data_IF_999393828869
#
_entry.id   IF_999393828869
#
_cell.length_a   1.000
_cell.length_b   1.000
_cell.length_c   1.000
_cell.angle_alpha   90.00
_cell.angle_beta   90.00
_cell.angle_gamma   90.00
#
_symmetry.space_group_name_H-M   'P 1'
#
loop_
_entity.id
_entity.type
_entity.pdbx_description
1 polymer ?
#
# COMPACT_ATOMS: atom_id res chain seq x y z
N UNK A 1 7.27 -0.35 -49.59
CA UNK A 1 6.66 -0.20 -48.52
C UNK A 1 7.60 -0.30 -47.42
N UNK A 2 8.04 1.26 -46.75
CA UNK A 2 8.56 0.95 -46.02
C UNK A 2 7.93 0.72 -44.17
N UNK A 3 8.49 -0.42 -43.85
CA UNK A 3 8.40 -0.47 -42.31
C UNK A 3 9.05 0.89 -41.61
N UNK A 4 8.09 1.70 -40.96
CA UNK A 4 8.49 2.21 -39.63
C UNK A 4 8.93 1.45 -38.49
N UNK A 5 10.51 2.08 -38.67
CA UNK A 5 11.46 1.69 -37.23
C UNK A 5 11.51 2.36 -36.02
N UNK A 6 11.23 1.27 -35.16
CA UNK A 6 10.95 1.88 -34.01
C UNK A 6 11.61 2.50 -33.27
N UNK A 7 11.01 3.52 -32.48
CA UNK A 7 11.73 4.52 -32.14
C UNK A 7 12.80 4.03 -31.15
N UNK A 8 13.74 4.53 -30.99
CA UNK A 8 14.98 3.96 -30.19
C UNK A 8 14.38 4.23 -28.36
N UNK A 9 14.62 3.22 -27.69
CA UNK A 9 13.60 3.00 -26.16
C UNK A 9 15.03 3.68 -25.47
N UNK A 10 14.43 4.56 -24.52
CA UNK A 10 14.99 5.46 -23.28
C UNK A 10 16.11 4.42 -22.75
N UNK A 11 17.17 4.48 -22.85
CA UNK A 11 18.25 3.43 -22.00
C UNK A 11 17.65 3.22 -20.46
N UNK A 12 16.70 4.03 -20.34
CA UNK A 12 16.09 4.09 -18.87
C UNK A 12 15.16 2.77 -18.80
N UNK A 13 14.43 2.95 -19.91
CA UNK A 13 13.30 1.63 -19.52
C UNK A 13 13.85 0.43 -19.28
N UNK A 14 13.82 -0.11 -18.07
CA UNK A 14 13.78 -1.56 -17.42
C UNK A 14 12.26 -1.98 -17.73
N UNK A 15 12.82 -3.20 -19.00
CA UNK A 15 11.32 -4.32 -18.76
C UNK A 15 11.24 -5.18 -17.66
N UNK A 16 11.70 -4.58 -16.38
CA UNK A 16 11.50 -5.27 -15.18
C UNK A 16 10.10 -5.03 -14.67
N UNK A 17 8.85 -6.23 -14.69
CA UNK A 17 7.92 -6.14 -14.06
C UNK A 17 7.31 -5.51 -12.80
N UNK A 18 6.40 -4.76 -12.08
CA UNK A 18 6.42 -5.04 -10.83
C UNK A 18 5.76 -5.82 -10.21
N UNK A 19 5.62 -6.43 -9.05
CA UNK A 19 4.97 -7.38 -8.27
C UNK A 19 4.56 -6.59 -7.12
N UNK A 20 2.98 -6.07 -6.95
CA UNK A 20 2.86 -5.61 -5.27
C UNK A 20 2.09 -7.02 -4.55
N UNK A 21 2.59 -6.72 -3.20
CA UNK A 21 2.73 -8.09 -2.85
C UNK A 21 1.80 -7.94 -1.78
N UNK A 22 0.49 -8.14 -1.21
CA UNK A 22 -0.31 -7.35 -0.27
C UNK A 22 -0.33 -8.75 0.69
N UNK A 23 -0.94 -8.86 1.65
CA UNK A 23 -1.17 -9.75 2.88
C UNK A 23 -2.30 -10.81 1.99
N UNK A 24 -3.49 -10.08 1.38
CA UNK A 24 -4.84 -10.88 0.81
C UNK A 24 -5.59 -10.29 2.24
N UNK A 25 -6.97 -11.18 1.71
CA UNK A 25 -8.37 -11.29 2.74
C UNK A 25 -9.08 -11.70 2.10
N UNK A 26 -10.10 -12.57 3.09
CA UNK A 26 -11.10 -13.21 2.46
C UNK A 26 -12.57 -11.98 1.98
N UNK A 27 -12.70 -10.82 2.40
CA UNK A 27 -13.22 -9.89 2.10
C UNK A 27 -13.03 -9.55 0.37
N UNK A 28 -14.38 -9.58 -0.64
CA UNK A 28 -14.34 -10.27 -1.94
C UNK A 28 -14.01 -8.85 -2.80
N UNK A 29 -13.93 -7.71 -2.30
CA UNK A 29 -13.57 -6.56 -2.97
C UNK A 29 -12.24 -6.17 -3.18
N UNK A 30 -11.38 -7.02 -2.46
CA UNK A 30 -10.06 -6.86 -2.45
C UNK A 30 -8.95 -6.71 -3.50
N UNK A 31 -9.07 -8.21 -4.37
CA UNK A 31 -8.12 -8.57 -5.90
C UNK A 31 -9.15 -7.76 -6.09
N UNK A 32 -10.14 -7.20 -6.81
CA UNK A 32 -10.57 -6.10 -7.70
C UNK A 32 -9.89 -4.66 -7.42
N UNK A 33 -9.71 -4.23 -6.25
CA UNK A 33 -8.77 -3.09 -5.71
C UNK A 33 -7.89 -2.96 -5.97
N UNK A 34 -6.41 -3.88 -5.86
CA UNK A 34 -5.49 -4.48 -5.98
C UNK A 34 -5.04 -4.22 -7.38
N UNK A 35 -6.13 -5.17 -7.76
CA UNK A 35 -4.94 -5.18 -9.73
C UNK A 35 -5.17 -3.45 -10.15
N UNK A 36 -6.84 -3.04 -9.91
CA UNK A 36 -6.75 -1.43 -10.32
C UNK A 36 -5.65 -0.71 -9.85
N UNK A 37 -5.06 -0.71 -8.40
CA UNK A 37 -4.16 0.08 -7.88
C UNK A 37 -3.04 -0.79 -8.53
N UNK A 38 -2.42 -1.56 -9.09
CA UNK A 38 -1.54 -2.27 -9.85
C UNK A 38 -1.25 -2.12 -11.34
N UNK A 39 -2.72 -1.53 -11.80
CA UNK A 39 -2.65 -1.32 -13.63
C UNK A 39 -2.30 0.05 -13.47
N UNK A 40 -2.57 0.69 -12.56
CA UNK A 40 -2.00 2.29 -12.70
C UNK A 40 -0.40 2.58 -12.01
N UNK A 41 0.15 1.87 -11.00
CA UNK A 41 1.89 1.67 -11.12
C UNK A 41 2.10 1.03 -12.63
N UNK A 42 1.46 -0.06 -12.99
CA UNK A 42 1.80 -0.97 -14.68
C UNK A 42 2.20 0.45 -15.62
N UNK A 43 1.09 1.74 -15.21
CA UNK A 43 1.03 2.69 -16.61
C UNK A 43 1.96 3.71 -16.03
N UNK A 44 2.58 3.92 -14.46
CA UNK A 44 3.25 5.08 -14.44
C UNK A 44 4.98 4.45 -14.55
N UNK A 45 5.06 2.71 -14.57
CA UNK A 45 6.29 2.39 -14.67
C UNK A 45 6.42 1.93 -16.07
N UNK A 46 5.13 2.01 -17.48
CA UNK A 46 5.69 1.83 -18.41
C UNK A 46 5.68 -0.21 -18.73
N UNK A 47 5.85 -0.27 -17.25
CA UNK A 47 5.93 -2.51 -17.65
C UNK A 47 4.87 -3.53 -16.96
N UNK A 48 4.79 -4.50 -16.96
CA UNK A 48 3.91 -4.63 -16.46
C UNK A 48 3.79 -4.71 -14.52
N UNK A 49 2.73 -4.67 -14.32
CA UNK A 49 2.12 -4.59 -12.94
C UNK A 49 1.06 -5.74 -12.63
N UNK A 50 1.71 -6.58 -11.60
CA UNK A 50 0.46 -7.74 -11.10
C UNK A 50 0.52 -7.42 -9.78
N UNK A 51 -0.82 -7.60 -9.13
CA UNK A 51 -1.06 -7.97 -7.99
C UNK A 51 -0.53 -9.88 -7.40
N UNK A 52 -0.44 -10.46 -6.35
CA UNK A 52 -0.11 -11.46 -5.79
C UNK A 52 0.31 -11.27 -3.82
N UNK A 53 -0.26 -12.28 -3.64
CA UNK A 53 -0.76 -12.14 -2.17
C UNK A 53 0.15 -13.22 -1.32
N UNK A 54 0.63 -13.05 0.02
CA UNK A 54 0.83 -13.50 1.01
C UNK A 54 -0.23 -14.87 1.55
N UNK A 55 -1.44 -14.51 1.47
CA UNK A 55 -2.62 -15.59 2.35
C UNK A 55 -3.39 -15.27 1.86
N UNK A 56 -5.05 -16.45 2.04
CA UNK A 56 -6.31 -15.61 2.07
C UNK A 56 -7.03 -15.09 0.44
N UNK A 57 -6.00 -14.32 -0.70
CA UNK A 57 -6.54 -14.07 -1.85
C UNK A 57 -5.86 -15.21 -2.97
N UNK A 58 -6.11 -15.31 -3.95
CA UNK A 58 -5.56 -15.33 -5.91
C UNK A 58 -5.39 -14.64 -6.40
N UNK A 59 -4.00 -14.47 -7.23
CA UNK A 59 -2.97 -15.44 -6.87
C UNK A 59 -2.15 -14.89 -6.15
N UNK A 60 -0.91 -16.16 -5.55
CA UNK A 60 0.06 -16.22 -4.97
C UNK A 60 0.81 -15.68 -5.45
N UNK A 61 1.99 -15.16 -4.70
CA UNK A 61 3.30 -14.52 -5.72
C UNK A 61 4.19 -15.54 -6.27
N UNK A 62 4.03 -17.02 -6.17
CA UNK A 62 4.49 -17.97 -7.04
C UNK A 62 4.43 -18.17 -7.97
N UNK A 63 3.08 -18.06 -8.03
CA UNK A 63 1.59 -18.24 -9.54
C UNK A 63 2.29 -16.85 -10.46
N UNK A 64 2.25 -15.66 -10.22
CA UNK A 64 2.29 -14.45 -10.05
C UNK A 64 3.52 -14.46 -10.72
N UNK A 65 5.08 -14.95 -10.29
CA UNK A 65 6.54 -15.45 -10.82
C UNK A 65 6.62 -16.02 -11.63
N UNK A 66 6.02 -17.48 -11.57
CA UNK A 66 5.66 -18.16 -13.35
C UNK A 66 5.25 -17.92 -14.36
N UNK A 67 3.85 -16.80 -14.08
CA UNK A 67 3.71 -16.37 -15.03
C UNK A 67 4.18 -15.57 -15.77
N UNK A 68 4.71 -14.45 -15.45
CA UNK A 68 5.75 -13.81 -15.72
C UNK A 68 7.52 -14.29 -16.49
N UNK A 69 7.95 -15.37 -15.43
CA UNK A 69 8.72 -15.74 -16.68
C UNK A 69 8.26 -17.10 -17.65
N UNK A 70 7.17 -17.30 -17.74
CA UNK A 70 6.58 -17.74 -18.96
C UNK A 70 6.46 -16.74 -20.03
N UNK A 71 6.49 -15.50 -19.61
CA UNK A 71 6.05 -14.21 -20.48
C UNK A 71 7.78 -13.69 -20.84
N UNK A 72 8.66 -14.32 -20.43
CA UNK A 72 10.45 -13.79 -21.17
C UNK A 72 10.87 -13.24 -20.01
N UNK A 73 10.00 -12.75 -18.90
CA UNK A 73 10.88 -11.97 -17.71
C UNK A 73 11.85 -12.90 -17.06
N UNK A 74 13.37 -12.31 -17.08
CA UNK A 74 14.38 -12.96 -16.04
C UNK A 74 14.11 -12.42 -14.63
N UNK A 75 13.66 -10.81 -14.49
CA UNK A 75 13.54 -10.44 -12.93
C UNK A 75 12.24 -9.74 -13.10
N UNK A 76 11.87 -9.84 -11.54
CA UNK A 76 10.66 -8.76 -11.21
C UNK A 76 11.32 -8.49 -10.01
N UNK A 77 10.33 -7.03 -9.60
CA UNK A 77 10.49 -5.94 -8.17
C UNK A 77 9.30 -6.30 -7.50
N UNK A 78 9.76 -7.11 -6.46
CA UNK A 78 8.45 -7.29 -5.46
C UNK A 78 8.59 -5.61 -4.39
N UNK A 79 7.31 -5.30 -4.60
CA UNK A 79 6.79 -4.18 -3.60
C UNK A 79 5.90 -4.69 -2.39
N UNK A 80 6.45 -4.68 -1.78
CA UNK A 80 5.15 -5.50 -0.40
C UNK A 80 4.14 -4.26 0.36
N UNK A 81 3.45 -4.43 -0.09
CA UNK A 81 2.31 -3.45 -0.12
C UNK A 81 1.54 -3.51 1.68
N UNK A 82 3.16 -2.88 2.69
CA UNK A 82 2.98 -2.68 3.36
C UNK A 82 3.43 -1.11 3.99
N UNK A 83 2.40 -1.16 5.27
CA UNK A 83 2.70 0.41 5.94
C UNK A 83 3.65 0.32 7.36
N UNK A 84 3.61 -0.95 7.75
CA UNK A 84 4.70 -1.19 8.67
C UNK A 84 5.62 -2.01 8.78
N UNK A 85 6.85 -2.07 9.45
CA UNK A 85 7.73 -3.09 9.56
C UNK A 85 7.37 -4.23 10.46
N UNK A 86 5.87 -4.70 10.80
CA UNK A 86 5.74 -5.50 11.34
C UNK A 86 5.76 -7.32 11.03
N UNK A 87 5.62 -7.98 11.47
CA UNK A 87 6.38 -9.74 11.70
C UNK A 87 6.10 -10.11 9.66
N UNK A 88 4.94 -9.83 8.99
CA UNK A 88 4.87 -9.84 7.95
C UNK A 88 5.75 -9.22 6.61
N UNK A 89 6.26 -8.25 6.90
CA UNK A 89 7.26 -7.42 6.48
C UNK A 89 8.76 -8.16 7.06
N UNK A 90 8.90 -8.81 8.08
CA UNK A 90 10.08 -8.79 8.40
C UNK A 90 10.56 -10.56 8.24
N UNK A 91 9.26 -11.42 8.36
CA UNK A 91 9.24 -12.92 7.98
C UNK A 91 8.92 -13.27 7.01
N UNK A 92 7.86 -13.14 6.52
CA UNK A 92 6.70 -13.83 5.54
C UNK A 92 7.07 -12.94 4.29
N UNK A 93 7.36 -11.90 4.18
CA UNK A 93 7.99 -11.56 2.48
C UNK A 93 9.04 -11.97 2.51
N UNK A 94 10.11 -12.30 2.90
CA UNK A 94 11.19 -12.46 2.53
C UNK A 94 10.99 -13.85 2.34
N UNK A 95 10.46 -14.92 2.67
CA UNK A 95 10.16 -16.59 2.57
C UNK A 95 9.48 -16.53 1.74
N UNK A 96 8.74 -15.74 1.35
CA UNK A 96 7.45 -15.84 -0.22
C UNK A 96 8.08 -15.43 -0.73
N UNK A 97 9.12 -14.83 -0.71
CA UNK A 97 9.88 -14.45 -2.75
C UNK A 97 11.28 -15.51 -2.68
N UNK A 98 11.57 -15.53 -1.14
CA UNK A 98 12.76 -16.83 -1.60
C UNK A 98 12.05 -18.12 -2.10
N UNK A 99 11.20 -18.53 -1.82
CA UNK A 99 9.73 -19.56 -2.62
C UNK A 99 9.61 -19.51 -3.66
N UNK A 100 8.94 -18.39 -3.81
CA UNK A 100 8.67 -17.59 -5.50
C UNK A 100 9.07 -17.71 -6.24
N UNK A 101 10.97 -17.01 -5.79
CA UNK A 101 12.34 -17.14 -6.45
C UNK A 101 12.86 -18.61 -7.06
N UNK A 102 12.44 -19.47 -6.19
CA UNK A 102 12.69 -20.94 -6.62
C UNK A 102 11.94 -21.32 -7.45
N UNK A 103 10.23 -21.39 -6.97
CA UNK A 103 9.57 -22.15 -8.30
C UNK A 103 9.45 -21.36 -9.46
N UNK A 104 9.64 -20.31 -9.32
CA UNK A 104 9.61 -19.65 -11.20
C UNK A 104 10.99 -19.71 -11.83
N UNK A 105 12.38 -19.80 -11.10
CA UNK A 105 13.31 -19.64 -11.59
C UNK A 105 13.41 -18.01 -11.86
N UNK A 106 12.38 -16.74 -11.61
CA UNK A 106 12.85 -15.59 -11.42
C UNK A 106 13.79 -15.24 -11.19
N UNK A 107 14.53 -14.16 -10.89
CA UNK A 107 15.20 -13.25 -9.99
C UNK A 107 14.16 -12.29 -9.63
N UNK A 108 14.32 -12.55 -8.03
CA UNK A 108 12.86 -11.22 -7.74
C UNK A 108 13.67 -10.87 -6.18
N UNK A 109 13.41 -9.26 -6.69
CA UNK A 109 14.14 -8.30 -5.81
C UNK A 109 13.37 -8.00 -4.99
N UNK A 110 13.13 -7.95 -4.24
CA UNK A 110 12.48 -7.51 -2.57
C UNK A 110 12.93 -5.60 -2.74
N UNK A 111 11.43 -4.80 -3.17
CA UNK A 111 11.77 -3.22 -2.67
C UNK A 111 11.35 -3.08 -1.10
N UNK A 112 11.57 -1.41 -1.02
CA UNK A 112 10.96 -1.20 0.84
C UNK A 112 9.53 -1.40 0.89
N UNK A 113 8.93 -1.44 1.96
CA UNK A 113 7.64 -1.30 1.81
C UNK A 113 7.10 0.33 1.95
N UNK A 114 5.84 -0.13 1.95
CA UNK A 114 5.40 1.32 1.44
C UNK A 114 5.96 2.34 2.83
N UNK A 115 5.60 2.14 3.82
CA UNK A 115 6.36 2.55 5.11
C UNK A 115 5.32 3.84 5.57
N UNK A 116 5.69 5.01 6.31
CA UNK A 116 4.82 6.28 6.89
C UNK A 116 5.80 7.24 6.73
N UNK A 117 6.42 7.19 5.51
CA UNK A 117 7.27 8.70 5.18
C UNK A 117 6.52 9.42 5.10
N UNK A 118 7.05 11.47 4.77
CA UNK A 118 6.32 11.82 4.24
C UNK A 118 5.66 12.33 3.22
N UNK A 119 5.72 10.99 1.93
CA UNK A 119 5.11 10.64 1.27
C UNK A 119 4.03 10.19 1.43
N UNK A 120 3.18 9.68 2.43
CA UNK A 120 2.57 8.86 2.65
C UNK A 120 1.53 10.02 3.65
N UNK A 121 2.48 11.03 4.17
CA UNK A 121 1.99 11.78 5.03
C UNK A 121 1.21 12.84 3.60
N UNK A 122 1.61 13.39 2.81
CA UNK A 122 1.14 13.91 1.69
C UNK A 122 -0.10 13.19 0.79
N UNK A 123 0.29 12.15 0.60
CA UNK A 123 -1.10 10.74 0.45
C UNK A 123 -2.27 10.99 0.82
N UNK A 124 -2.32 11.00 2.81
CA UNK A 124 -3.32 11.28 2.76
C UNK A 124 -4.07 12.51 3.30
N UNK A 125 -3.04 13.21 3.44
CA UNK A 125 -3.60 14.83 2.75
C UNK A 125 -4.18 14.89 1.99
N UNK A 126 -4.30 14.65 0.46
CA UNK A 126 -4.53 14.55 -0.61
C UNK A 126 -5.71 14.10 -0.59
N UNK A 127 -5.69 12.64 0.09
CA UNK A 127 -7.42 11.88 0.09
C UNK A 127 -8.15 12.81 0.83
N UNK A 128 -7.64 13.21 2.33
CA UNK A 128 -8.56 13.66 3.20
C UNK A 128 -9.66 15.04 2.62
N UNK A 129 -8.48 15.69 1.65
CA UNK A 129 -9.13 17.14 0.61
C UNK A 129 -10.08 16.16 -0.12
N UNK A 130 -9.93 15.28 -0.97
CA UNK A 130 -10.51 14.53 -2.18
C UNK A 130 -12.13 14.28 -1.45
N UNK A 131 -12.16 13.90 -0.24
CA UNK A 131 -12.96 13.62 0.41
C UNK A 131 -13.80 14.74 0.82
N UNK A 132 -13.56 15.95 0.66
CA UNK A 132 -14.22 17.03 1.41
C UNK A 132 -14.01 17.07 2.85
N UNK A 133 -13.06 16.56 3.20
CA UNK A 133 -12.77 16.46 4.69
C UNK A 133 -12.39 18.17 5.01
N UNK A 134 -12.47 19.07 5.60
CA UNK A 134 -11.93 20.81 6.01
C UNK A 134 -11.19 19.87 6.93
N UNK A 135 -10.00 21.37 6.42
CA UNK A 135 -8.95 21.46 7.06
C UNK A 135 -8.70 21.35 8.58
N UNK A 136 -9.94 22.20 9.00
CA UNK A 136 -9.77 22.66 10.31
C UNK A 136 -10.87 21.05 11.02
N UNK A 137 -11.17 19.99 10.25
CA UNK A 137 -11.76 19.26 11.24
C UNK A 137 -10.81 18.18 11.64
N UNK A 138 -10.47 17.27 12.90
CA UNK A 138 -10.17 16.51 13.27
C UNK A 138 -10.21 15.33 12.62
N UNK A 139 -9.01 14.38 12.77
CA UNK A 139 -8.95 12.96 12.42
C UNK A 139 -8.87 12.16 13.22
N UNK A 140 -9.22 10.87 12.97
CA UNK A 140 -8.59 9.49 12.92
C UNK A 140 -8.00 9.27 12.33
N UNK A 141 -6.96 8.92 12.29
CA UNK A 141 -6.15 7.67 11.57
C UNK A 141 -6.56 6.35 12.28
N UNK A 142 -7.13 6.25 11.35
CA UNK A 142 -7.53 4.65 11.38
C UNK A 142 -6.85 2.92 10.29
N UNK A 143 -6.05 2.45 11.35
CA UNK A 143 -5.08 1.27 10.76
C UNK A 143 -5.50 0.09 11.39
N UNK A 144 -4.98 -1.07 10.90
CA UNK A 144 -5.12 -2.49 11.22
C UNK A 144 -4.33 -2.40 12.73
N UNK A 145 -3.29 -2.15 13.29
CA UNK A 145 -2.60 -2.16 14.26
C UNK A 145 -1.78 -3.92 14.35
N UNK A 146 -0.91 -4.05 15.28
CA UNK A 146 -0.02 -5.00 15.54
C UNK A 146 0.12 -5.01 16.62
N UNK A 147 1.09 -6.60 17.09
CA UNK A 147 1.64 -6.74 18.17
C UNK A 147 2.91 -6.59 18.39
N UNK A 148 3.40 -5.95 17.18
CA UNK A 148 4.58 -5.33 17.65
C UNK A 148 4.52 -3.67 18.03
N UNK A 149 4.92 -3.26 19.32
CA UNK A 149 4.89 -1.71 19.63
C UNK A 149 5.38 -0.54 18.41
N UNK A 150 6.20 -1.25 18.21
CA UNK A 150 7.02 -0.63 16.98
C UNK A 150 6.32 -0.12 15.79
N UNK A 151 5.66 -1.26 15.43
CA UNK A 151 4.91 -1.12 14.05
C UNK A 151 3.80 -0.07 14.60
N UNK A 152 2.65 0.37 15.59
CA UNK A 152 2.06 1.48 16.15
C UNK A 152 2.57 2.43 16.47
N UNK A 153 3.52 2.68 17.06
CA UNK A 153 4.12 4.06 17.17
C UNK A 153 4.85 4.56 16.07
N UNK A 154 4.91 3.64 14.74
CA UNK A 154 5.27 4.50 13.52
C UNK A 154 4.05 5.00 12.89
N UNK A 155 2.62 4.42 13.36
CA UNK A 155 1.63 5.06 13.09
C UNK A 155 0.89 6.33 14.09
N UNK A 156 1.66 6.01 15.09
CA UNK A 156 1.44 7.44 15.85
C UNK A 156 2.11 8.65 15.28
N UNK A 157 3.12 8.37 14.82
CA UNK A 157 4.12 9.09 14.44
C UNK A 157 3.77 9.94 13.09
N UNK A 158 3.54 9.00 12.13
CA UNK A 158 2.38 9.11 11.17
C UNK A 158 1.15 10.33 11.48
N UNK A 159 0.80 10.07 12.44
CA UNK A 159 -0.69 10.86 12.88
C UNK A 159 -0.03 11.99 13.46
N UNK A 160 0.85 11.73 14.20
CA UNK A 160 1.48 13.51 14.84
C UNK A 160 2.44 14.73 13.94
N UNK A 161 2.50 14.03 12.47
CA UNK A 161 3.05 14.82 11.23
C UNK A 161 2.06 15.13 10.59
N UNK A 162 0.98 14.08 10.38
CA UNK A 162 -0.53 14.66 9.49
C UNK A 162 -0.76 15.56 10.48
N UNK A 163 -1.22 15.98 12.22
CA UNK A 163 -1.47 16.99 12.67
C UNK A 163 -0.53 18.33 12.40
N UNK A 164 0.34 18.38 12.52
CA UNK A 164 1.30 19.39 11.78
C UNK A 164 0.87 20.11 10.67
N UNK A 165 1.19 19.44 9.61
CA UNK A 165 0.85 19.53 8.17
C UNK A 165 -0.81 20.43 8.32
N UNK A 166 -2.04 19.10 9.39
CA UNK A 166 -2.88 20.16 8.87
C UNK A 166 -3.22 21.57 9.54
N UNK A 167 -2.73 21.05 10.68
CA UNK A 167 -3.05 22.22 11.95
C UNK A 167 -4.44 21.73 12.86
N UNK A 168 -4.71 21.04 12.64
CA UNK A 168 -5.94 20.38 13.33
C UNK A 168 -5.89 19.11 14.20
N UNK A 169 -6.02 18.44 15.35
CA UNK A 169 -5.76 17.32 16.11
C UNK A 169 -6.03 16.35 14.99
N UNK A 170 -5.28 15.07 15.19
CA UNK A 170 -5.26 13.94 14.55
C UNK A 170 -4.40 12.75 15.50
N UNK A 171 -5.67 11.46 15.71
CA UNK A 171 -5.40 10.86 16.63
C UNK A 171 -5.27 9.21 15.75
N UNK A 172 -4.09 8.39 15.85
CA UNK A 172 -4.07 7.19 15.45
C UNK A 172 -5.01 6.20 16.32
N UNK A 173 -6.06 5.27 15.90
CA UNK A 173 -6.18 4.46 16.18
C UNK A 173 -6.22 2.73 15.18
N UNK A 174 -6.74 1.86 16.18
CA UNK A 174 -6.34 0.16 15.16
C UNK A 174 -7.41 -0.49 15.53
N UNK A 175 -7.66 -1.48 14.59
CA UNK A 175 -8.61 -2.47 14.17
C UNK A 175 -8.08 -3.57 15.35
N UNK A 176 -7.22 -3.91 15.59
CA UNK A 176 -6.67 -5.12 16.44
C UNK A 176 -6.41 -4.80 17.62
N UNK A 177 -5.86 -4.10 17.92
CA UNK A 177 -5.26 -2.85 19.48
C UNK A 177 -5.51 -1.85 19.80
N UNK A 178 -5.32 -1.33 21.02
CA UNK A 178 -5.78 0.12 21.40
C UNK A 178 -5.07 0.97 21.23
N UNK A 179 -5.62 2.31 20.93
CA UNK A 179 -6.19 2.35 21.26
C UNK A 179 -7.72 2.51 20.24
N UNK A 180 -9.07 1.43 20.56
CA UNK A 180 -9.85 1.46 19.66
C UNK A 180 -10.25 2.63 19.31
N UNK A 181 -11.39 2.94 17.35
CA UNK A 181 -11.75 3.58 17.07
C UNK A 181 -12.75 4.55 17.66
N UNK A 182 -13.59 3.93 19.18
CA UNK A 182 -14.20 4.66 19.36
C UNK A 182 -13.27 5.62 21.02
N UNK A 183 -12.62 5.18 21.47
CA UNK A 183 -11.73 6.04 22.29
C UNK A 183 -10.98 7.10 21.95
N UNK A 184 -10.72 6.86 20.51
CA UNK A 184 -10.35 8.19 19.59
C UNK A 184 -11.11 9.07 19.48
N UNK A 185 -11.95 8.44 18.90
CA UNK A 185 -13.14 9.48 18.51
C UNK A 185 -13.85 10.40 19.46
N UNK A 186 -13.65 9.96 21.08
CA UNK A 186 -14.28 10.30 22.56
C UNK A 186 -13.93 11.56 22.74
N UNK A 187 -12.01 11.34 22.49
CA UNK A 187 -10.92 12.35 22.75
C UNK A 187 -11.12 13.37 21.62
N UNK A 188 -11.71 13.21 20.58
CA UNK A 188 -11.01 14.21 19.04
C UNK A 188 -12.10 15.36 19.39
N UNK A 189 -11.90 16.57 19.16
CA UNK A 189 -12.67 17.65 18.89
C UNK A 189 -13.75 17.51 17.27
N UNK A 190 -14.83 17.94 18.03
CA UNK A 190 -15.55 18.32 16.58
C UNK A 190 -15.28 19.42 15.68
N UNK A 191 -15.28 19.41 14.96
CA UNK A 191 -16.13 18.29 13.75
C UNK A 191 -14.98 17.71 13.57
N UNK A 192 -15.07 16.04 13.47
CA UNK A 192 -13.92 14.79 13.15
C UNK A 192 -14.21 14.14 12.06
N UNK A 193 -13.37 13.50 11.47
CA UNK A 193 -13.68 12.79 10.07
C UNK A 193 -12.63 11.27 10.33
N UNK A 194 -13.24 10.61 9.61
CA UNK A 194 -11.86 9.26 9.58
C UNK A 194 -11.37 9.01 8.44
N UNK A 195 -10.10 8.90 8.54
CA UNK A 195 -9.12 8.27 7.48
C UNK A 195 -8.16 7.01 7.61
N UNK A 196 -8.61 6.58 7.12
CA UNK A 196 -8.69 5.09 6.52
C UNK A 196 -6.84 4.53 6.35
N UNK A 197 -5.67 4.16 6.65
CA UNK A 197 -4.55 4.16 6.20
C UNK A 197 -4.84 2.46 5.80
N UNK A 198 -5.40 2.21 4.93
CA UNK A 198 -6.18 1.32 3.82
C UNK A 198 -5.67 0.95 2.50
N UNK A 199 -4.98 0.10 1.58
CA UNK A 199 -5.32 0.60 0.03
C UNK A 199 -6.37 -0.19 -0.25
N UNK A 200 -7.10 -0.85 0.45
CA UNK A 200 -8.47 -1.62 0.07
C UNK A 200 -9.03 -1.95 0.96
N UNK A 201 -11.05 -1.97 0.13
CA UNK A 201 -11.56 -2.43 1.73
C UNK A 201 -11.45 -3.47 1.80
N UNK A 202 -11.70 -3.60 3.04
CA UNK A 202 -11.44 -5.07 3.85
C UNK A 202 -12.05 -5.29 5.05
N UNK A 203 -12.11 -6.82 5.59
CA UNK A 203 -12.98 -6.95 6.34
C UNK A 203 -12.91 -6.29 8.48
N UNK A 204 -11.34 -6.15 8.07
CA UNK A 204 -10.86 -5.25 9.14
C UNK A 204 -10.93 -3.60 8.76
N UNK A 205 -11.80 -3.36 7.84
CA UNK A 205 -12.30 -1.52 7.20
C UNK A 205 -13.53 -1.45 7.85
N UNK A 206 -14.30 -2.70 7.64
CA UNK A 206 -15.82 -2.52 7.70
C UNK A 206 -16.54 -2.22 8.99
N UNK A 207 -15.91 -2.47 10.17
CA UNK A 207 -16.19 -2.40 11.78
C UNK A 207 -16.25 -0.42 11.77
N UNK A 208 -15.15 -0.11 11.21
CA UNK A 208 -14.88 1.52 11.61
C UNK A 208 -16.25 2.40 10.37
N UNK A 209 -16.30 1.47 9.07
CA UNK A 209 -17.54 2.00 8.48
C UNK A 209 -18.55 2.07 8.96
N UNK A 210 -18.84 1.06 9.46
CA UNK A 210 -20.55 0.79 10.75
C UNK A 210 -20.05 2.18 11.67
N UNK A 211 -19.40 2.35 12.50
CA UNK A 211 -19.19 3.26 13.72
C UNK A 211 -19.44 4.43 13.02
N UNK A 212 -18.70 4.72 11.62
CA UNK A 212 -18.78 6.16 10.81
C UNK A 212 -19.79 6.39 10.65
N UNK A 213 -20.78 5.78 10.19
CA UNK A 213 -22.04 5.68 10.02
C UNK A 213 -23.07 5.83 11.38
N UNK A 214 -22.74 5.23 12.10
CA UNK A 214 -23.92 4.91 13.24
C UNK A 214 -23.48 6.27 13.98
N UNK A 215 -22.43 6.88 14.01
CA UNK A 215 -21.88 8.28 14.85
C UNK A 215 -22.39 9.55 13.65
N UNK A 216 -22.24 9.49 12.74
CA UNK A 216 -22.22 10.49 11.36
C UNK A 216 -21.40 11.17 10.75
N UNK A 217 -20.27 10.51 11.09
CA UNK A 217 -18.80 10.72 10.88
C UNK A 217 -18.20 10.68 9.53
N UNK A 218 -17.89 11.62 8.84
CA UNK A 218 -17.29 11.78 7.45
C UNK A 218 -15.84 10.51 7.64
N UNK A 219 -16.36 9.53 6.52
CA UNK A 219 -15.11 8.53 6.27
C UNK A 219 -14.28 8.87 4.81
N UNK A 220 -13.07 8.80 4.79
CA UNK A 220 -13.15 8.66 3.78
C UNK A 220 -12.31 7.90 2.69
N UNK A 221 -12.85 7.32 1.56
CA UNK A 221 -12.25 6.36 0.93
C UNK A 221 -10.60 5.30 1.40
N UNK A 222 -10.46 4.17 1.14
CA UNK A 222 -8.84 3.59 1.19
C UNK A 222 -8.19 4.57 0.04
N UNK A 223 -6.99 4.28 0.45
CA UNK A 223 -6.24 4.98 -0.57
C UNK A 223 -6.03 4.33 -2.10
N UNK A 224 -6.22 3.25 -2.71
CA UNK A 224 -6.40 2.73 -3.44
C UNK A 224 -5.62 3.37 -4.48
N UNK A 225 -6.01 3.76 -5.48
CA UNK A 225 -5.05 3.82 -6.96
C UNK A 225 -4.08 5.44 -6.70
N UNK A 226 -4.40 5.52 -5.76
CA UNK A 226 -3.96 6.88 -5.02
C UNK A 226 -2.62 6.71 -4.70
N UNK A 227 -2.10 5.43 -4.15
CA UNK A 227 -1.06 4.81 -3.78
C UNK A 227 -0.10 4.46 -4.69
N UNK A 228 -0.27 4.50 -6.11
CA UNK A 228 0.76 4.35 -7.14
C UNK A 228 1.83 4.57 -7.16
N UNK A 229 1.82 5.76 -7.23
CA UNK A 229 2.88 6.85 -6.82
C UNK A 229 4.20 6.16 -5.85
N UNK A 230 3.26 5.86 -4.67
CA UNK A 230 4.79 5.69 -3.79
C UNK A 230 5.05 4.36 -4.05
N UNK A 231 3.77 3.18 -4.74
CA UNK A 231 4.64 1.69 -4.86
C UNK A 231 5.56 2.22 -6.11
N UNK A 232 5.46 3.05 -7.48
CA UNK A 232 6.33 3.64 -8.50
C UNK A 232 7.82 3.88 -7.73
N UNK A 233 7.76 4.52 -6.82
CA UNK A 233 8.80 5.18 -6.23
C UNK A 233 9.60 4.18 -5.55
N UNK A 234 9.08 2.87 -4.99
CA UNK A 234 9.66 1.79 -4.34
C UNK A 234 10.44 0.96 -5.07
N UNK A 235 9.65 0.72 -6.25
CA UNK A 235 9.75 -0.01 -6.86
C UNK A 235 11.56 0.89 -7.96
N UNK A 236 11.47 2.04 -8.33
CA UNK A 236 12.38 2.91 -8.85
C UNK A 236 14.23 2.29 -7.89
N UNK A 237 13.74 3.07 -6.71
CA UNK A 237 14.61 2.98 -5.71
C UNK A 237 14.75 1.68 -5.69
N UNK A 238 14.44 0.46 -5.50
CA UNK A 238 14.99 -0.99 -5.65
C UNK A 238 15.71 -1.28 -7.00
N UNK A 239 15.46 -0.59 -8.09
CA UNK A 239 16.42 -0.78 -9.55
C UNK A 239 17.38 -0.39 -9.48
N UNK A 240 17.94 1.00 -9.05
CA UNK A 240 19.04 1.82 -8.71
C UNK A 240 20.21 0.45 -7.43
N UNK A 241 19.36 0.42 -6.56
CA UNK A 241 20.21 -0.25 -5.69
C UNK A 241 21.05 -1.66 -5.89
N UNK A 242 20.26 -2.14 -7.26
CA UNK A 242 21.24 -3.43 -8.45
C UNK A 242 21.96 -3.15 -9.68
N UNK A 243 21.73 -1.72 -9.67
CA UNK A 243 22.87 -1.28 -10.66
C UNK A 243 24.09 -0.58 -10.49
N UNK A 244 24.00 -0.44 -8.50
CA UNK A 244 25.43 -0.27 -8.35
C UNK A 244 26.46 -1.97 -7.99
N UNK A 245 25.77 -2.64 -8.43
CA UNK A 245 26.93 -3.69 -7.47
C UNK A 245 27.47 -4.47 -9.50
#
# INVERSE_FOLDING_TARGET
MSHPHPAPRDPLTTDVPVIGLAHGSRHPGVGAALNQLMAAVGTLAGVPAKAAFLDLTEPDLARVAADLAAQGAERAVVVPLLFTAAFHATIDVPQTVLSGAEASGLDLLIADILGTGDDVVELLQNIATAAGIPPASSLLLYAVGSSLEAANAAVHDLAARLEVVRSAPVLAAFGTCDPTPQEALDRLPEPCAILPLFLSPGLLLDPVVKIASEGGWPIAPPLGVAAAPIIHDRYLRALRTVDLH
#
